data_IF_105440369088
#
_entry.id   IF_105440369088
#
_cell.length_a   1.000
_cell.length_b   1.000
_cell.length_c   1.000
_cell.angle_alpha   90.00
_cell.angle_beta   90.00
_cell.angle_gamma   90.00
#
_symmetry.space_group_name_H-M   'P 1'
#
loop_
_entity.id
_entity.type
_entity.pdbx_description
1 polymer ?
#
# COMPACT_ATOMS: atom_id res chain seq x y z
N UNK A 1 16.29 -0.80 -8.85
CA UNK A 1 16.60 0.03 -7.44
C UNK A 1 16.73 -2.25 -6.72
N UNK A 2 17.97 -2.37 -5.97
CA UNK A 2 17.66 -3.12 -5.43
C UNK A 2 17.57 -3.35 -3.83
N UNK A 3 16.37 -4.50 -3.35
CA UNK A 3 15.80 -4.30 -1.76
C UNK A 3 17.11 -4.65 -1.08
N UNK A 4 17.31 -4.30 -0.06
CA UNK A 4 18.16 -4.77 1.22
C UNK A 4 17.08 -5.89 1.99
N UNK A 5 17.56 -6.39 3.19
CA UNK A 5 17.08 -7.47 3.88
C UNK A 5 15.74 -6.74 4.80
N UNK A 6 15.59 -5.55 4.85
CA UNK A 6 14.60 -5.23 5.24
C UNK A 6 13.33 -4.54 4.54
N UNK A 7 13.49 -4.35 2.56
CA UNK A 7 12.89 -4.27 2.24
C UNK A 7 12.55 -6.13 1.69
N UNK A 8 13.15 -6.98 1.50
CA UNK A 8 12.89 -7.80 1.51
C UNK A 8 11.79 -8.57 2.27
N UNK A 9 11.97 -8.58 3.82
CA UNK A 9 11.12 -8.63 5.05
C UNK A 9 9.39 -7.88 4.46
N UNK A 10 9.79 -6.60 4.36
CA UNK A 10 8.77 -5.61 3.52
C UNK A 10 8.05 -6.87 2.62
N UNK A 11 8.59 -6.93 1.71
CA UNK A 11 8.18 -7.98 0.67
C UNK A 11 7.24 -9.19 1.07
N UNK A 12 7.98 -9.94 1.56
CA UNK A 12 7.42 -11.26 2.12
C UNK A 12 6.43 -11.08 2.71
N UNK A 13 6.29 -10.20 3.88
CA UNK A 13 5.10 -9.91 4.26
C UNK A 13 3.66 -9.32 3.78
N UNK A 14 4.39 -8.35 2.68
CA UNK A 14 3.10 -7.79 1.41
C UNK A 14 2.24 -9.25 1.07
N UNK A 15 3.37 -9.98 0.28
CA UNK A 15 2.71 -11.39 -0.38
C UNK A 15 2.41 -12.33 0.56
N UNK A 16 1.87 -12.00 2.00
CA UNK A 16 1.25 -12.90 3.11
C UNK A 16 0.33 -12.56 3.29
N UNK A 17 -0.27 -11.26 2.45
CA UNK A 17 -1.93 -10.79 2.20
C UNK A 17 -2.58 -11.97 2.17
N UNK A 18 -2.75 -11.76 0.74
CA UNK A 18 -3.57 -12.32 0.08
C UNK A 18 -3.58 -13.57 0.66
N UNK A 19 -3.09 -14.47 1.15
CA UNK A 19 -3.48 -15.76 1.35
C UNK A 19 -3.27 -15.46 3.16
N UNK A 20 -3.50 -14.71 4.00
CA UNK A 20 -4.19 -14.49 5.24
C UNK A 20 -5.50 -13.93 5.07
N UNK A 21 -5.60 -12.80 4.05
CA UNK A 21 -7.44 -12.77 3.76
C UNK A 21 -7.80 -13.31 2.57
N UNK A 22 -8.64 -13.95 2.65
CA UNK A 22 -8.93 -14.76 1.39
C UNK A 22 -9.64 -13.24 0.53
N UNK A 23 -10.39 -12.36 1.29
CA UNK A 23 -11.09 -11.21 0.52
C UNK A 23 -10.00 -10.22 0.19
N UNK A 24 -8.75 -10.32 -0.38
CA UNK A 24 -7.66 -9.54 -0.42
C UNK A 24 -7.14 -10.25 -1.70
N UNK A 25 -6.99 -9.10 -3.09
CA UNK A 25 -6.22 -9.57 -4.17
C UNK A 25 -5.46 -8.38 -3.81
N UNK A 26 -3.70 -8.93 -4.50
CA UNK A 26 -2.99 -8.06 -4.34
C UNK A 26 -2.56 -7.74 -5.66
N UNK A 27 -2.17 -6.50 -5.86
CA UNK A 27 -2.19 -5.47 -7.46
C UNK A 27 -0.51 -5.09 -6.75
N UNK A 28 -0.30 -4.24 -8.17
CA UNK A 28 0.66 -3.41 -8.26
C UNK A 28 1.40 -2.67 -7.35
N UNK A 29 2.64 -3.26 -6.44
CA UNK A 29 3.30 -2.76 -5.37
C UNK A 29 4.78 -2.30 -5.83
N UNK A 30 5.40 -1.34 -4.87
CA UNK A 30 6.61 -0.96 -4.74
C UNK A 30 6.91 -0.34 -3.34
N UNK A 31 8.26 -0.54 -3.31
CA UNK A 31 8.78 -0.39 -1.74
C UNK A 31 9.84 0.49 -2.32
N UNK A 32 9.78 1.46 -1.50
CA UNK A 32 10.90 2.96 -1.83
C UNK A 32 11.72 2.98 -0.59
N UNK A 33 12.46 3.50 -0.76
CA UNK A 33 13.34 4.01 0.90
C UNK A 33 13.00 4.26 1.98
N UNK A 34 11.83 4.71 1.81
CA UNK A 34 11.31 5.44 3.08
C UNK A 34 9.85 5.09 2.82
N UNK A 35 9.10 5.00 1.99
CA UNK A 35 7.53 4.31 2.07
C UNK A 35 7.37 3.47 1.23
N UNK A 36 6.09 2.63 0.98
CA UNK A 36 5.62 1.56 0.13
C UNK A 36 4.23 2.24 -0.46
N UNK A 37 4.32 1.65 -1.73
CA UNK A 37 2.91 2.26 -2.63
C UNK A 37 2.51 0.74 -2.81
N UNK A 38 1.23 0.34 -3.39
CA UNK A 38 0.55 -0.84 -3.09
C UNK A 38 -0.78 -0.69 -3.13
N UNK A 39 -1.36 -1.18 -4.36
CA UNK A 39 -3.04 -1.63 -4.65
C UNK A 39 -3.39 -3.13 -3.88
N UNK A 40 -4.55 -2.73 -3.45
CA UNK A 40 -5.30 -4.04 -3.01
C UNK A 40 -6.97 -3.73 -3.38
N UNK A 41 -7.04 -5.33 -4.08
CA UNK A 41 -8.29 -5.47 -4.27
C UNK A 41 -9.21 -6.03 -2.83
N UNK A 42 -10.33 -5.25 -3.00
CA UNK A 42 -11.24 -6.00 -1.77
C UNK A 42 -12.81 -6.39 -2.20
N UNK A 43 -11.87 -7.71 -2.41
CA UNK A 43 -13.07 -8.56 -3.26
C UNK A 43 -13.93 -9.70 -2.49
N UNK A 44 -14.89 -9.90 -2.82
CA UNK A 44 -15.69 -10.70 -2.29
C UNK A 44 -16.58 -12.12 -2.69
N UNK A 45 -15.60 -13.44 -2.58
CA UNK A 45 -16.08 -14.97 -2.66
C UNK A 45 -17.78 -14.71 -2.35
N UNK A 46 -18.07 -14.09 -2.05
CA UNK A 46 -19.65 -14.47 -1.76
C UNK A 46 -20.53 -13.45 -2.03
N UNK A 47 -21.72 -13.87 -3.16
CA UNK A 47 -22.65 -13.05 -4.10
C UNK A 47 -23.81 -13.98 -3.44
N UNK A 48 -23.46 -14.26 -2.35
CA UNK A 48 -24.82 -15.30 -1.93
C UNK A 48 -25.13 -14.75 -0.32
N UNK A 49 -26.49 -14.68 0.26
CA UNK A 49 -27.25 -14.41 1.26
C UNK A 49 -27.08 -12.92 1.79
N UNK A 50 -28.64 -12.44 1.79
CA UNK A 50 -28.91 -10.97 2.36
C UNK A 50 -28.09 -10.58 3.25
N UNK A 51 -27.74 -9.21 3.18
CA UNK A 51 -26.33 -8.44 4.28
C UNK A 51 -27.25 -8.54 5.26
N UNK A 52 -26.21 -9.58 6.29
CA UNK A 52 -26.42 -9.75 7.36
C UNK A 52 -25.20 -8.07 8.00
N UNK A 53 -25.55 -7.27 8.90
CA UNK A 53 -25.28 -5.94 9.30
C UNK A 53 -24.32 -6.15 9.74
N UNK A 54 -23.88 -7.72 10.67
CA UNK A 54 -22.27 -7.75 11.02
C UNK A 54 -21.42 -8.28 9.96
N UNK A 55 -21.33 -8.84 8.74
CA UNK A 55 -20.79 -8.76 7.30
C UNK A 55 -20.76 -6.84 7.02
N UNK A 56 -21.69 -6.06 7.01
CA UNK A 56 -20.82 -4.61 6.66
C UNK A 56 -19.87 -3.65 7.71
N UNK A 57 -20.00 -4.55 9.04
CA UNK A 57 -18.94 -3.95 9.91
C UNK A 57 -17.84 -4.33 10.07
N UNK A 58 -17.80 -5.85 9.71
CA UNK A 58 -16.63 -7.11 9.19
C UNK A 58 -15.81 -6.12 8.08
N UNK A 59 -16.55 -5.42 6.53
CA UNK A 59 -16.01 -4.82 6.09
C UNK A 59 -14.87 -3.70 6.26
N UNK A 60 -15.46 -2.92 6.97
CA UNK A 60 -15.38 -1.59 7.27
C UNK A 60 -14.11 -1.51 8.28
N UNK A 61 -13.74 -2.84 8.42
CA UNK A 61 -12.41 -3.02 9.35
C UNK A 61 -11.33 -3.81 8.71
N UNK A 62 -11.93 -4.13 7.28
CA UNK A 62 -10.82 -5.40 6.40
C UNK A 62 -9.43 -4.49 5.94
N UNK A 63 -9.96 -3.63 5.63
CA UNK A 63 -8.61 -2.22 5.53
C UNK A 63 -7.51 -2.02 6.67
N UNK A 64 -7.85 -1.76 7.98
CA UNK A 64 -7.24 -1.49 8.67
C UNK A 64 -6.56 -2.50 9.72
N UNK A 65 -7.21 -3.54 9.73
CA UNK A 65 -6.64 -4.87 10.00
C UNK A 65 -5.80 -5.54 8.74
N UNK A 66 -5.90 -5.50 7.77
CA UNK A 66 -4.70 -5.82 6.50
C UNK A 66 -3.46 -4.90 6.95
N UNK A 67 -3.81 -3.61 7.09
CA UNK A 67 -2.46 -2.53 7.12
C UNK A 67 -1.92 -2.89 8.80
N UNK A 68 -2.55 -2.95 9.58
CA UNK A 68 -2.04 -3.04 11.32
C UNK A 68 -1.46 -4.30 11.25
N UNK A 69 -1.47 -5.33 10.33
CA UNK A 69 -1.16 -7.00 10.24
C UNK A 69 0.02 -6.45 9.73
N UNK A 70 0.02 -6.29 8.47
CA UNK A 70 1.08 -5.77 7.71
C UNK A 70 2.41 -4.67 8.15
N UNK A 71 2.25 -3.50 8.95
CA UNK A 71 2.88 -2.94 9.83
C UNK A 71 3.73 -3.45 11.11
N UNK A 72 2.86 -4.19 11.74
CA UNK A 72 3.07 -5.17 13.18
C UNK A 72 3.94 -6.09 12.50
N UNK A 73 3.99 -6.92 11.64
CA UNK A 73 4.65 -8.10 11.28
C UNK A 73 5.81 -8.08 10.68
N UNK A 74 5.67 -6.59 9.78
CA UNK A 74 7.14 -6.32 9.22
C UNK A 74 8.30 -5.77 10.08
N UNK A 75 7.39 -4.91 11.05
CA UNK A 75 8.51 -4.05 12.15
C UNK A 75 8.57 -4.78 12.84
N UNK A 76 7.88 -5.53 13.68
CA UNK A 76 8.35 -6.89 14.28
C UNK A 76 9.79 -7.60 13.40
N UNK A 77 9.74 -7.87 12.98
CA UNK A 77 10.63 -9.03 12.07
C UNK A 77 12.07 -7.90 11.47
N UNK A 78 11.95 -7.30 11.46
CA UNK A 78 13.17 -5.61 11.04
C UNK A 78 13.68 -5.44 12.33
N UNK A 79 12.79 -5.40 13.45
CA UNK A 79 13.77 -4.93 14.85
C UNK A 79 14.39 -6.38 15.79
N UNK A 80 13.79 -7.55 15.25
CA UNK A 80 14.55 -8.33 15.07
C UNK A 80 16.19 -9.00 14.62
N UNK A 81 16.06 -8.80 13.48
CA UNK A 81 16.94 -8.49 12.62
C UNK A 81 17.73 -7.49 12.83
N UNK A 82 17.44 -5.71 13.37
CA UNK A 82 18.48 -5.15 13.68
C UNK A 82 19.28 -4.99 14.84
N UNK A 83 18.69 -6.33 15.53
CA UNK A 83 19.45 -6.46 17.63
C UNK A 83 18.77 -5.33 18.22
N UNK A 84 18.02 -4.36 17.76
CA UNK A 84 17.14 -3.15 18.69
C UNK A 84 15.77 -3.62 18.80
N UNK A 85 15.07 -3.70 19.91
CA UNK A 85 14.10 -4.09 19.89
C UNK A 85 13.52 -2.47 20.17
N UNK A 86 12.21 -1.91 19.61
CA UNK A 86 11.07 -0.80 20.26
C UNK A 86 11.52 0.55 19.04
N UNK A 87 12.66 0.71 18.64
CA UNK A 87 12.58 1.92 17.46
C UNK A 87 11.12 1.32 16.63
N UNK A 88 10.16 2.54 16.11
CA UNK A 88 9.33 2.98 15.00
C UNK A 88 10.27 2.23 13.64
N UNK A 89 9.27 1.00 13.04
CA UNK A 89 9.59 1.36 11.64
C UNK A 89 8.66 1.83 11.10
N UNK A 90 7.60 2.37 10.81
CA UNK A 90 6.74 2.81 10.33
C UNK A 90 6.05 4.04 11.02
N UNK A 91 5.39 5.01 10.16
CA UNK A 91 4.62 6.05 10.67
C UNK A 91 3.23 5.84 11.08
N UNK A 92 2.35 6.17 11.86
CA UNK A 92 1.49 5.80 12.67
C UNK A 92 0.65 5.88 11.63
N UNK A 93 -0.13 6.77 11.03
CA UNK A 93 -0.79 6.29 9.82
C UNK A 93 -0.68 6.04 8.66
N UNK A 94 -1.25 5.66 7.62
CA UNK A 94 -1.11 5.58 6.21
C UNK A 94 -2.28 6.53 5.11
N UNK A 95 -1.64 6.54 3.55
CA UNK A 95 -2.51 7.11 2.74
C UNK A 95 -3.44 5.78 2.45
N UNK A 96 -4.82 6.17 2.30
CA UNK A 96 -5.64 5.08 1.72
C UNK A 96 -6.19 5.88 0.47
N UNK A 97 -6.63 5.34 -0.89
CA UNK A 97 -7.61 5.99 -1.82
C UNK A 97 -8.32 4.73 -2.65
N UNK A 98 -9.72 4.76 -3.00
CA UNK A 98 -10.59 4.06 -3.35
C UNK A 98 -10.61 4.60 -5.07
N UNK A 99 -10.12 3.66 -5.63
CA UNK A 99 -9.93 3.36 -7.25
C UNK A 99 -11.05 2.92 -7.53
N UNK A 100 -12.04 3.82 -8.54
CA UNK A 100 -13.45 3.68 -8.55
C UNK A 100 -13.67 2.82 -10.45
N UNK A 101 -12.60 3.14 -11.37
CA UNK A 101 -12.88 3.35 -12.43
C UNK A 101 -11.11 2.51 -12.86
N UNK A 102 -11.38 2.03 -14.39
CA UNK A 102 -10.22 1.08 -14.93
C UNK A 102 -9.07 1.90 -15.55
N UNK A 103 -9.60 3.51 -15.89
CA UNK A 103 -8.99 4.46 -16.82
C UNK A 103 -7.79 4.54 -15.01
N UNK A 104 -8.11 5.12 -14.20
CA UNK A 104 -7.61 5.47 -12.66
C UNK A 104 -6.74 4.39 -12.31
N UNK A 105 -7.10 2.95 -12.52
CA UNK A 105 -6.44 1.46 -12.08
C UNK A 105 -5.13 1.41 -12.69
N UNK A 106 -5.51 2.00 -14.20
CA UNK A 106 -3.97 2.04 -14.96
C UNK A 106 -3.22 2.79 -14.96
N UNK A 107 -3.87 4.01 -14.50
CA UNK A 107 -2.79 5.20 -14.53
C UNK A 107 -2.00 5.13 -12.81
N UNK A 108 -2.97 4.56 -11.71
CA UNK A 108 -1.91 4.13 -10.78
C UNK A 108 -0.87 3.04 -10.99
N UNK A 109 -1.59 2.11 -11.61
CA UNK A 109 -0.57 1.34 -11.69
C UNK A 109 1.11 1.51 -12.44
N UNK A 110 0.81 2.36 -13.63
CA UNK A 110 1.78 2.89 -14.24
C UNK A 110 2.85 3.42 -13.10
N UNK A 111 2.26 4.81 -12.35
CA UNK A 111 2.50 5.54 -11.04
C UNK A 111 3.47 4.59 -9.96
N UNK A 112 3.01 3.38 -9.99
CA UNK A 112 4.28 2.33 -9.11
C UNK A 112 5.19 2.02 -9.32
N UNK A 113 4.94 1.29 -10.90
CA UNK A 113 6.23 0.80 -11.34
C UNK A 113 7.16 1.81 -12.12
N UNK A 114 6.67 2.88 -12.30
CA UNK A 114 7.44 3.71 -12.66
C UNK A 114 8.21 4.47 -11.43
N UNK A 115 7.60 4.61 -9.92
CA UNK A 115 8.26 5.46 -9.33
C UNK A 115 9.39 5.30 -8.95
N UNK A 116 9.96 4.06 -8.95
CA UNK A 116 11.27 3.81 -8.55
C UNK A 116 12.52 4.79 -9.54
N UNK A 117 12.24 4.69 -10.68
CA UNK A 117 12.78 5.72 -11.52
C UNK A 117 13.16 6.60 -11.64
N UNK A 118 11.47 7.46 -11.12
CA UNK A 118 11.21 9.16 -10.52
C UNK A 118 11.83 9.39 -9.12
N UNK A 119 12.46 8.58 -8.28
CA UNK A 119 12.42 9.23 -6.96
C UNK A 119 13.16 10.23 -6.68
N UNK A 120 14.07 10.53 -7.63
CA UNK A 120 14.72 11.74 -7.60
C UNK A 120 13.88 13.09 -7.60
N UNK A 121 12.46 12.86 -8.17
CA UNK A 121 11.27 14.17 -8.42
C UNK A 121 10.20 13.75 -7.37
N UNK A 122 10.38 12.59 -6.61
CA UNK A 122 9.42 11.85 -5.64
C UNK A 122 8.97 13.31 -4.23
N UNK A 123 7.69 13.32 -4.35
CA UNK A 123 7.30 14.43 -3.57
C UNK A 123 7.42 13.49 -1.81
N UNK A 124 7.65 12.31 -1.75
CA UNK A 124 8.02 11.59 0.22
C UNK A 124 9.04 11.81 -0.15
N UNK A 125 9.83 11.90 -0.61
CA UNK A 125 11.37 11.94 -1.02
C UNK A 125 12.04 13.80 -0.31
N UNK A 126 12.07 13.98 1.01
CA UNK A 126 12.49 15.00 1.45
C UNK A 126 13.88 15.79 1.10
N UNK A 127 14.51 15.21 0.42
CA UNK A 127 15.77 15.88 0.06
C UNK A 127 15.09 16.61 -1.66
N UNK A 128 14.12 16.52 -2.44
CA UNK A 128 14.18 17.05 -3.44
C UNK A 128 12.60 17.51 -3.34
N UNK A 129 12.40 18.66 -3.95
CA UNK A 129 11.33 19.13 -4.36
C UNK A 129 10.76 18.67 -5.64
N UNK A 130 9.50 18.06 -5.27
CA UNK A 130 8.37 17.72 -6.48
C UNK A 130 8.16 18.41 -7.44
N UNK A 131 8.33 17.35 -8.60
CA UNK A 131 8.02 17.89 -9.70
C UNK A 131 6.47 18.47 -10.13
N UNK A 132 6.40 19.44 -11.14
CA UNK A 132 4.73 19.89 -11.35
C UNK A 132 4.11 18.59 -11.37
N UNK A 133 4.36 17.56 -12.56
CA UNK A 133 3.88 16.17 -13.15
C UNK A 133 3.54 15.95 -11.41
N UNK A 134 3.96 15.78 -10.74
CA UNK A 134 3.81 14.77 -9.70
C UNK A 134 3.06 15.77 -8.91
N UNK A 135 2.93 16.73 -8.73
CA UNK A 135 2.02 17.46 -7.78
C UNK A 135 1.08 17.37 -8.52
N UNK A 136 0.87 17.99 -9.88
CA UNK A 136 -0.63 17.62 -10.87
C UNK A 136 -1.36 16.52 -10.58
N UNK A 137 -0.32 15.46 -10.47
CA UNK A 137 -0.89 13.72 -10.82
C UNK A 137 -1.70 13.75 -9.42
N UNK A 138 -0.81 14.23 -8.18
CA UNK A 138 -1.47 13.89 -7.23
C UNK A 138 -2.90 14.80 -6.84
N UNK A 139 -3.01 16.14 -7.03
CA UNK A 139 -3.78 17.24 -6.96
C UNK A 139 -5.06 16.84 -7.91
N UNK A 140 -5.19 15.73 -9.06
CA UNK A 140 -5.80 15.24 -10.19
C UNK A 140 -6.36 14.15 -9.76
N UNK A 141 -5.75 13.14 -8.84
CA UNK A 141 -5.86 11.75 -8.30
C UNK A 141 -7.23 11.83 -7.92
N UNK A 142 -8.09 10.84 -8.96
CA UNK A 142 -9.80 10.32 -8.16
C UNK A 142 -10.38 11.32 -9.14
N UNK A 143 -10.13 12.49 -9.71
CA UNK A 143 -11.27 13.63 -10.26
C UNK A 143 -11.76 13.07 -11.49
N UNK A 144 -12.92 12.50 -11.98
CA UNK A 144 -13.72 11.72 -12.73
C UNK A 144 -13.08 12.42 -14.44
N UNK A 145 -12.51 14.05 -14.54
CA UNK A 145 -12.54 14.88 -16.01
C UNK A 145 -11.23 14.66 -16.30
N UNK A 146 -10.82 13.65 -16.64
CA UNK A 146 -9.44 13.95 -17.27
C UNK A 146 -9.41 12.22 -18.27
#
# INVERSE_FOLDING_TARGET
>A
MNINQFGQVVKDIWHSLDTRYEEVILDEFVIMPNHIHGIIFIDNPVEIIHELSLLKERRKMLLPKVIGYFKMNSAKLINQLRGNQGQSVWQKNYYEHIIRDEVSLTKIREYIVNNPLKWHQDIENQQVKPSQEELQFWQNFGRKDL
#
